data_IF_196856498417
#
_entry.id   IF_196856498417
#
_cell.length_a   1.000
_cell.length_b   1.000
_cell.length_c   1.000
_cell.angle_alpha   90.00
_cell.angle_beta   90.00
_cell.angle_gamma   90.00
#
_symmetry.space_group_name_H-M   'P 1'
#
loop_
_entity.id
_entity.type
_entity.pdbx_description
1 polymer ?
#
# COMPACT_ATOMS: atom_id res chain seq x y z
N UNK A 1 -11.76 -26.40 0.99
CA UNK A 1 -11.80 -26.88 2.04
C UNK A 1 -10.50 -25.86 3.07
N UNK A 2 -10.64 -25.95 4.51
CA UNK A 2 -10.11 -24.41 5.59
C UNK A 2 -8.31 -25.03 5.34
N UNK A 3 -7.56 -24.02 5.09
CA UNK A 3 -6.42 -24.10 5.43
C UNK A 3 -5.82 -23.30 6.90
N UNK A 4 -4.76 -24.06 7.71
CA UNK A 4 -4.86 -23.38 8.95
C UNK A 4 -3.18 -22.46 8.66
N UNK A 5 -2.73 -21.50 9.15
CA UNK A 5 -1.48 -21.29 8.70
C UNK A 5 -0.80 -20.06 9.32
N UNK A 6 -0.20 -18.90 9.20
CA UNK A 6 0.42 -17.71 9.62
C UNK A 6 0.37 -16.77 8.59
N UNK A 7 0.39 -15.59 8.67
CA UNK A 7 0.28 -14.62 8.04
C UNK A 7 1.25 -13.29 8.34
N UNK A 8 1.55 -12.56 7.05
CA UNK A 8 2.52 -11.28 7.25
C UNK A 8 1.55 -10.04 7.22
N UNK A 9 0.80 -10.25 8.42
CA UNK A 9 -0.87 -9.62 8.76
C UNK A 9 -0.55 -8.63 9.55
N UNK A 10 -1.47 -7.76 9.70
CA UNK A 10 -1.24 -6.61 11.28
C UNK A 10 -0.22 -6.73 12.05
N UNK A 11 0.53 -5.91 11.67
CA UNK A 11 1.54 -5.92 12.94
C UNK A 11 2.96 -6.73 12.85
N UNK A 12 3.17 -7.46 11.27
CA UNK A 12 3.81 -8.03 11.36
C UNK A 12 5.22 -6.94 10.61
N UNK A 13 6.28 -7.23 11.24
CA UNK A 13 7.60 -6.24 10.28
C UNK A 13 8.73 -7.73 10.46
N UNK A 14 9.78 -7.19 9.79
CA UNK A 14 11.02 -8.39 9.16
C UNK A 14 11.31 -8.13 10.57
N UNK A 15 11.75 -9.47 10.83
CA UNK A 15 12.30 -9.57 12.17
C UNK A 15 11.72 -10.21 13.19
N UNK A 16 10.09 -10.05 12.68
CA UNK A 16 8.85 -10.51 14.12
C UNK A 16 8.73 -12.33 13.60
N UNK A 17 9.05 -12.84 15.34
CA UNK A 17 8.41 -14.12 15.25
C UNK A 17 7.29 -14.61 14.63
N UNK A 18 6.89 -15.00 13.68
CA UNK A 18 5.78 -15.67 12.80
C UNK A 18 5.32 -16.69 13.19
N UNK A 19 5.91 -17.63 14.55
CA UNK A 19 5.07 -18.45 15.25
C UNK A 19 4.40 -17.85 16.34
N UNK A 20 4.41 -16.59 16.33
CA UNK A 20 3.61 -16.21 17.30
C UNK A 20 2.30 -16.11 16.97
N UNK A 21 1.23 -16.47 18.33
CA UNK A 21 -0.46 -16.28 18.23
C UNK A 21 -0.83 -15.62 17.32
N UNK A 22 -0.52 -14.23 17.61
CA UNK A 22 -0.89 -13.03 16.73
C UNK A 22 -1.21 -13.16 15.41
N UNK A 23 0.11 -13.69 14.30
CA UNK A 23 0.14 -14.22 13.36
C UNK A 23 -0.70 -15.30 12.86
N UNK A 24 -0.95 -16.05 13.33
CA UNK A 24 -1.92 -17.38 13.27
C UNK A 24 -3.10 -17.09 12.96
N UNK A 25 -3.37 -17.07 11.05
CA UNK A 25 -4.78 -17.20 10.26
C UNK A 25 -4.95 -18.26 9.56
N UNK A 26 -6.28 -17.82 8.72
CA UNK A 26 -6.98 -19.12 8.52
C UNK A 26 -7.73 -18.50 7.27
N UNK A 27 -7.79 -19.83 5.95
CA UNK A 27 -7.74 -19.15 4.67
C UNK A 27 -8.48 -20.48 4.08
N UNK A 28 -8.88 -20.39 2.86
CA UNK A 28 -10.03 -21.28 2.36
C UNK A 28 -8.79 -21.72 0.86
N UNK A 29 -9.31 -23.38 0.61
CA UNK A 29 -8.42 -22.83 -1.02
C UNK A 29 -9.73 -24.30 -1.45
N UNK A 30 -9.28 -23.75 -3.22
CA UNK A 30 -10.38 -24.78 -3.49
C UNK A 30 -9.69 -25.37 -5.22
N UNK A 31 -10.40 -26.39 -5.30
CA UNK A 31 -9.36 -27.50 -6.62
C UNK A 31 -10.61 -27.44 -7.92
N UNK A 32 -9.70 -26.19 -8.51
CA UNK A 32 -10.83 -25.84 -9.92
C UNK A 32 -9.68 -26.54 -11.19
N UNK A 33 -11.01 -27.25 -12.08
CA UNK A 33 -10.33 -28.20 -13.23
C UNK A 33 -8.62 -28.14 -12.82
N UNK A 34 -8.34 -28.94 -12.14
CA UNK A 34 -7.24 -29.52 -11.33
C UNK A 34 -6.26 -28.38 -10.63
N UNK A 35 -6.78 -27.34 -10.63
CA UNK A 35 -5.29 -26.61 -10.40
C UNK A 35 -6.13 -26.09 -8.92
N UNK A 36 -5.23 -26.07 -7.92
CA UNK A 36 -5.07 -25.71 -6.38
C UNK A 36 -5.83 -23.70 -6.86
N UNK A 37 -6.63 -22.99 -6.11
CA UNK A 37 -6.50 -21.65 -5.69
C UNK A 37 -6.89 -21.50 -4.51
N UNK A 38 -6.55 -20.36 -4.32
CA UNK A 38 -6.89 -20.22 -2.96
C UNK A 38 -7.98 -18.46 -2.53
N UNK A 39 -8.42 -18.43 -1.35
CA UNK A 39 -8.98 -17.54 -1.02
C UNK A 39 -9.30 -17.49 0.16
N UNK A 40 -9.49 -16.09 0.60
CA UNK A 40 -9.17 -15.36 1.42
C UNK A 40 -9.60 -13.88 2.32
N UNK A 41 -11.01 -14.98 2.30
CA UNK A 41 -12.45 -13.82 3.05
C UNK A 41 -12.19 -12.53 3.60
N UNK A 42 -11.18 -12.30 4.77
CA UNK A 42 -11.03 -11.73 6.02
C UNK A 42 -10.79 -10.61 5.54
N UNK A 43 -9.50 -10.75 4.92
CA UNK A 43 -8.29 -9.45 3.92
C UNK A 43 -9.42 -9.01 2.39
N UNK A 44 -9.74 -10.23 2.13
CA UNK A 44 -11.17 -9.96 0.95
C UNK A 44 -11.80 -9.42 1.14
N UNK A 45 -12.71 -9.39 2.41
CA UNK A 45 -13.63 -8.48 2.92
C UNK A 45 -13.74 -7.05 3.03
N UNK A 46 -12.15 -6.55 3.43
CA UNK A 46 -11.87 -5.20 3.77
C UNK A 46 -11.14 -5.22 4.72
N UNK A 47 -11.00 -3.91 5.24
CA UNK A 47 -10.23 -3.61 6.34
C UNK A 47 -10.37 -3.09 7.93
N UNK A 48 -9.92 -3.01 8.77
CA UNK A 48 -9.95 -2.77 10.36
C UNK A 48 -9.01 -1.15 10.15
N UNK A 49 -9.52 -0.25 10.77
CA UNK A 49 -9.40 1.29 10.57
C UNK A 49 -9.66 1.82 11.94
N UNK A 50 -8.33 1.82 12.63
CA UNK A 50 -8.89 2.02 14.04
C UNK A 50 -9.14 0.63 15.31
N UNK A 51 -10.92 0.77 15.84
CA UNK A 51 -11.69 -0.39 16.19
C UNK A 51 -12.33 -0.64 15.03
N UNK A 52 -12.67 0.14 14.25
CA UNK A 52 -14.10 -0.53 12.82
C UNK A 52 -13.71 -1.09 11.56
N UNK A 53 -14.81 -2.21 11.38
CA UNK A 53 -14.37 -2.82 10.15
C UNK A 53 -14.91 -1.79 9.21
N UNK A 54 -14.09 -2.03 8.42
CA UNK A 54 -14.60 -0.88 6.90
C UNK A 54 -14.71 -2.03 5.65
N UNK A 55 -15.55 -2.29 5.32
CA UNK A 55 -16.54 -3.26 4.30
C UNK A 55 -15.28 -2.60 2.58
N UNK A 56 -14.49 -3.29 1.49
CA UNK A 56 -14.07 -2.84 0.54
C UNK A 56 -12.97 -3.87 0.22
N UNK A 57 -14.17 -4.51 -0.68
CA UNK A 57 -13.78 -5.66 -1.33
C UNK A 57 -12.54 -6.08 -2.26
N UNK A 58 -11.80 -6.59 -1.50
CA UNK A 58 -10.58 -6.68 -2.85
C UNK A 58 -10.60 -7.83 -3.74
N UNK A 59 -10.46 -8.27 -5.10
CA UNK A 59 -10.37 -9.20 -6.13
C UNK A 59 -9.80 -9.99 -5.45
N UNK A 60 -8.54 -9.46 -5.26
CA UNK A 60 -6.75 -9.97 -5.31
C UNK A 60 -7.03 -11.55 -4.29
N UNK A 61 -7.91 -11.12 -3.42
CA UNK A 61 -8.01 -12.39 -2.38
C UNK A 61 -9.02 -13.61 -3.01
N UNK A 62 -9.68 -13.43 -3.87
CA UNK A 62 -10.80 -14.38 -4.45
C UNK A 62 -10.36 -15.22 -5.90
N UNK A 63 -9.79 -16.18 -5.26
CA UNK A 63 -9.17 -17.26 -6.24
C UNK A 63 -7.70 -17.10 -7.14
N UNK A 64 -7.01 -16.44 -5.67
CA UNK A 64 -5.39 -16.03 -5.88
C UNK A 64 -4.80 -17.55 -6.10
N UNK A 65 -3.94 -17.59 -7.03
CA UNK A 65 -2.83 -18.57 -7.30
C UNK A 65 -2.02 -18.48 -6.02
N UNK A 66 -1.63 -19.75 -5.47
CA UNK A 66 -0.76 -20.29 -4.69
C UNK A 66 0.55 -19.56 -4.90
N UNK A 67 1.23 -19.36 -5.59
CA UNK A 67 2.62 -18.52 -6.04
C UNK A 67 2.21 -17.26 -5.83
N UNK A 68 1.43 -16.23 -5.60
CA UNK A 68 1.32 -14.94 -5.23
C UNK A 68 0.73 -14.83 -3.72
N UNK A 69 -0.35 -15.89 -3.42
CA UNK A 69 -0.71 -15.72 -2.02
C UNK A 69 0.69 -16.02 -0.87
N UNK A 70 1.37 -16.77 -1.28
CA UNK A 70 2.43 -17.27 -0.51
C UNK A 70 3.31 -16.18 0.43
N UNK A 71 3.31 -14.92 -0.57
CA UNK A 71 4.12 -14.05 -0.04
C UNK A 71 3.42 -13.06 1.43
N UNK A 72 2.59 -13.54 1.49
CA UNK A 72 2.01 -13.28 2.81
C UNK A 72 1.40 -14.34 3.84
N UNK A 73 0.42 -15.67 3.35
CA UNK A 73 0.55 -16.52 3.93
C UNK A 73 1.19 -17.85 4.00
N UNK A 74 1.48 -18.19 5.07
CA UNK A 74 2.15 -19.44 5.00
C UNK A 74 1.29 -20.73 5.76
N UNK A 75 0.70 -21.90 5.04
CA UNK A 75 0.57 -23.00 5.37
C UNK A 75 0.68 -23.76 6.64
N UNK A 76 0.72 -24.33 7.38
CA UNK A 76 1.14 -25.22 8.54
C UNK A 76 1.30 -26.45 8.41
N UNK A 77 1.23 -26.87 6.96
CA UNK A 77 1.72 -28.13 6.11
C UNK A 77 1.94 -27.92 4.57
N UNK A 78 3.31 -28.27 4.44
CA UNK A 78 3.61 -27.53 3.24
C UNK A 78 3.34 -28.51 1.97
N UNK A 79 2.35 -29.08 1.92
CA UNK A 79 1.41 -29.49 0.78
C UNK A 79 0.38 -28.44 0.87
N UNK A 80 -0.01 -28.10 1.20
CA UNK A 80 -1.19 -27.26 1.45
C UNK A 80 -0.46 -25.49 1.25
N UNK A 81 0.54 -25.64 0.48
CA UNK A 81 1.31 -24.41 -0.07
C UNK A 81 0.87 -24.54 -1.69
N UNK A 82 0.55 -25.42 -1.82
CA UNK A 82 0.30 -25.76 -3.38
C UNK A 82 1.41 -25.38 -4.03
N UNK A 83 2.82 -25.20 -4.17
CA UNK A 83 4.09 -25.10 -4.46
C UNK A 83 5.26 -25.93 -4.82
N UNK A 84 5.52 -25.68 -5.91
CA UNK A 84 6.59 -27.02 -6.57
C UNK A 84 8.06 -26.33 -6.99
N UNK A 85 9.01 -26.42 -5.86
CA UNK A 85 9.15 -27.11 -4.54
C UNK A 85 8.23 -25.88 -3.65
N UNK A 86 7.23 -26.75 -2.28
CA UNK A 86 7.12 -25.75 -1.21
C UNK A 86 8.51 -25.65 -0.66
N UNK A 87 8.14 -23.83 -0.19
CA UNK A 87 8.79 -22.92 1.01
C UNK A 87 9.38 -23.68 1.80
N UNK A 88 10.55 -23.07 2.76
CA UNK A 88 10.55 -23.28 4.26
C UNK A 88 9.91 -22.07 4.34
N UNK A 89 10.28 -22.18 6.16
CA UNK A 89 9.49 -20.59 6.70
C UNK A 89 10.55 -19.67 6.82
N UNK A 90 11.88 -20.24 6.90
CA UNK A 90 12.78 -19.15 6.63
C UNK A 90 13.14 -18.47 5.29
N UNK A 91 12.34 -19.50 4.18
CA UNK A 91 12.24 -18.60 2.71
C UNK A 91 11.06 -17.69 2.74
N UNK A 92 9.89 -18.45 3.54
CA UNK A 92 9.02 -17.57 3.48
C UNK A 92 9.11 -16.15 4.35
N UNK A 93 9.80 -16.44 5.61
CA UNK A 93 10.24 -15.20 6.23
C UNK A 93 10.88 -14.10 5.25
N UNK A 94 11.72 -15.00 4.75
CA UNK A 94 12.48 -13.93 3.67
C UNK A 94 11.92 -13.54 2.06
N UNK A 95 10.46 -14.02 2.03
CA UNK A 95 9.93 -13.15 0.70
C UNK A 95 10.15 -11.69 1.22
N UNK A 96 9.86 -10.79 -0.18
CA UNK A 96 9.82 -9.13 0.17
C UNK A 96 7.90 -9.16 0.53
N UNK A 97 7.97 -8.19 1.64
CA UNK A 97 6.57 -7.71 1.74
C UNK A 97 5.53 -6.86 0.65
N UNK A 98 5.14 -7.97 0.00
CA UNK A 98 4.43 -7.51 -1.17
C UNK A 98 2.67 -7.30 -0.59
N UNK A 99 2.05 -5.92 -0.84
CA UNK A 99 0.66 -6.08 -0.81
C UNK A 99 -0.32 -6.00 -2.07
N UNK A 100 -1.36 -7.06 -2.25
CA UNK A 100 -2.57 -6.88 -2.97
C UNK A 100 -1.86 -5.72 -4.34
N UNK A 101 -1.74 -4.49 -4.22
CA UNK A 101 -1.54 -3.59 -5.15
C UNK A 101 -0.70 -3.69 -5.87
N UNK A 102 0.82 -4.52 -5.69
CA UNK A 102 1.62 -4.69 -6.66
C UNK A 102 1.22 -5.66 -7.24
N UNK A 103 0.19 -6.35 -7.07
CA UNK A 103 0.07 -7.69 -8.38
C UNK A 103 -1.64 -6.95 -9.33
N UNK A 104 -2.01 -6.01 -8.69
CA UNK A 104 -3.57 -5.87 -9.36
C UNK A 104 -2.83 -4.43 -10.07
N UNK A 105 -1.54 -3.99 -9.68
CA UNK A 105 -1.11 -3.04 -10.65
C UNK A 105 0.02 -3.51 -12.03
N UNK A 106 0.02 -4.99 -11.98
CA UNK A 106 0.45 -5.80 -12.96
C UNK A 106 2.17 -6.14 -12.87
N UNK A 107 2.56 -5.34 -11.62
CA UNK A 107 3.91 -5.48 -10.93
C UNK A 107 4.27 -7.44 -10.94
N UNK A 108 5.41 -7.82 -11.06
CA UNK A 108 6.16 -9.37 -11.03
C UNK A 108 7.47 -8.88 -11.03
N UNK A 109 8.35 -9.43 -9.47
CA UNK A 109 9.69 -9.29 -9.75
C UNK A 109 10.49 -10.88 -10.96
N UNK A 110 11.33 -10.30 -11.20
CA UNK A 110 12.12 -10.71 -12.34
C UNK A 110 12.89 -11.91 -12.50
N UNK A 111 13.24 -11.94 -10.95
CA UNK A 111 13.95 -13.07 -10.47
C UNK A 111 13.13 -13.13 -8.50
N UNK A 112 13.59 -14.33 -8.26
CA UNK A 112 13.42 -14.32 -6.71
C UNK A 112 14.20 -14.05 -5.73
N UNK A 113 13.38 -13.00 -5.23
CA UNK A 113 13.86 -11.21 -4.51
C UNK A 113 13.92 -12.65 -2.92
N UNK A 114 14.58 -12.02 -2.09
CA UNK A 114 15.15 -12.24 -0.51
C UNK A 114 14.15 -11.56 0.00
N UNK A 115 14.14 -10.54 1.49
CA UNK A 115 13.40 -9.27 2.09
C UNK A 115 14.80 -8.80 2.28
N UNK A 116 16.14 -9.15 2.01
CA UNK A 116 17.35 -8.85 1.94
C UNK A 116 17.89 -8.75 1.06
N UNK A 117 18.57 -7.29 0.31
CA UNK A 117 19.06 -7.04 -0.87
C UNK A 117 20.57 -6.63 -0.69
N UNK A 118 21.94 -7.88 -0.59
CA UNK A 118 22.87 -7.33 -0.36
C UNK A 118 23.22 -6.75 -1.65
N UNK A 119 24.04 -5.70 -1.20
CA UNK A 119 24.31 -4.03 -2.00
C UNK A 119 25.66 -4.48 -1.89
N UNK A 120 26.35 -4.78 -3.46
CA UNK A 120 27.82 -4.41 -3.15
C UNK A 120 27.72 -3.02 -3.83
N UNK A 121 29.69 -2.58 -3.21
CA UNK A 121 29.69 -1.32 -3.58
C UNK A 121 28.40 0.11 -3.35
N UNK A 122 27.76 -0.37 -2.18
CA UNK A 122 26.69 0.93 -2.07
C UNK A 122 25.71 1.03 -3.50
N UNK A 123 25.28 0.18 -4.29
CA UNK A 123 24.44 0.11 -5.19
C UNK A 123 23.32 -0.77 -5.15
N UNK A 124 21.94 -0.39 -4.61
CA UNK A 124 20.86 -1.31 -4.91
C UNK A 124 20.50 -1.31 -6.15
N UNK A 125 20.20 -2.41 -6.81
CA UNK A 125 19.63 -2.82 -8.37
C UNK A 125 18.55 -3.68 -7.70
N UNK A 126 17.36 -3.48 -8.99
CA UNK A 126 16.35 -4.27 -8.62
C UNK A 126 15.82 -4.46 -10.13
N UNK A 127 15.03 -5.38 -10.38
CA UNK A 127 14.36 -5.36 -11.60
C UNK A 127 13.11 -5.90 -11.40
N UNK A 128 11.71 -5.44 -12.11
CA UNK A 128 10.87 -5.91 -12.31
C UNK A 128 10.00 -5.97 -13.24
N UNK A 129 9.56 -6.64 -13.77
CA UNK A 129 8.21 -6.75 -14.19
C UNK A 129 6.85 -6.24 -14.29
N UNK A 130 6.58 -5.44 -15.44
CA UNK A 130 5.14 -5.00 -15.25
C UNK A 130 4.52 -5.38 -16.19
N UNK A 131 3.24 -5.90 -16.42
CA UNK A 131 2.08 -6.78 -17.29
C UNK A 131 1.40 -5.87 -17.70
N UNK A 132 1.12 -5.17 -18.90
CA UNK A 132 0.13 -4.15 -19.51
C UNK A 132 0.63 -2.52 -18.50
N UNK A 133 1.45 -2.09 -18.71
CA UNK A 133 1.78 -0.90 -18.68
C UNK A 133 1.34 0.07 -19.34
N UNK A 134 0.77 1.12 -18.40
CA UNK A 134 0.45 1.87 -18.48
C UNK A 134 0.71 3.50 -18.43
N UNK A 135 0.53 4.25 -19.85
CA UNK A 135 1.63 5.19 -19.90
C UNK A 135 0.85 6.48 -19.12
N UNK A 136 -0.02 6.67 -18.45
CA UNK A 136 -0.74 7.87 -17.47
C UNK A 136 -0.53 7.55 -16.37
N UNK A 137 -0.03 6.19 -15.76
CA UNK A 137 0.07 5.79 -14.39
C UNK A 137 1.63 5.12 -14.62
N UNK A 138 2.72 5.85 -14.30
CA UNK A 138 4.02 5.30 -14.01
C UNK A 138 4.29 4.87 -13.06
N UNK A 139 5.29 4.36 -13.17
CA UNK A 139 5.88 3.70 -12.09
C UNK A 139 6.80 4.53 -11.14
N UNK A 140 6.48 4.45 -10.20
CA UNK A 140 7.18 5.36 -9.03
C UNK A 140 7.71 4.28 -7.91
N UNK A 141 9.37 5.06 -7.46
CA UNK A 141 9.73 4.53 -6.74
C UNK A 141 10.55 5.50 -5.34
N UNK A 142 10.34 5.30 -4.17
CA UNK A 142 11.34 6.07 -3.53
C UNK A 142 12.24 5.32 -2.35
N UNK A 143 13.89 5.56 -1.72
CA UNK A 143 13.74 4.46 -0.99
C UNK A 143 14.03 5.81 0.26
N UNK A 144 13.20 5.18 1.69
CA UNK A 144 13.32 6.01 2.90
C UNK A 144 14.86 4.96 3.53
N UNK A 145 15.53 5.94 3.68
CA UNK A 145 16.78 5.57 4.65
C UNK A 145 17.18 6.63 5.76
N UNK A 146 17.44 5.85 7.35
CA UNK A 146 17.42 6.67 8.14
C UNK A 146 16.04 8.20 8.10
N UNK A 147 15.10 8.02 7.79
CA UNK A 147 13.71 8.46 7.68
C UNK A 147 14.39 9.46 7.05
N UNK A 148 15.19 9.45 5.66
CA UNK A 148 15.65 10.82 4.79
C UNK A 148 14.77 9.80 3.28
N UNK A 149 14.71 10.75 2.36
CA UNK A 149 14.56 10.13 1.17
C UNK A 149 15.69 10.28 0.37
N UNK A 150 15.91 8.96 -0.13
CA UNK A 150 16.99 8.60 -0.71
C UNK A 150 16.35 8.61 -2.57
N UNK A 151 17.10 9.39 -3.62
CA UNK A 151 16.78 9.17 -4.70
C UNK A 151 16.46 8.18 -5.56
N UNK A 152 15.61 7.45 -6.31
CA UNK A 152 15.56 6.22 -7.16
C UNK A 152 15.51 6.78 -8.81
N UNK A 153 16.38 6.06 -9.04
CA UNK A 153 16.46 5.97 -10.46
C UNK A 153 15.77 5.32 -11.34
N UNK A 154 14.63 4.99 -12.08
CA UNK A 154 13.97 3.92 -12.58
C UNK A 154 14.33 4.11 -14.25
N UNK A 155 14.95 3.07 -14.71
CA UNK A 155 15.00 2.65 -15.71
C UNK A 155 14.34 1.86 -17.27
N UNK A 156 13.87 2.43 -17.94
CA UNK A 156 12.62 1.33 -19.03
C UNK A 156 14.11 0.46 -19.98
N UNK A 157 13.82 -0.66 -19.50
CA UNK A 157 15.01 -2.02 -20.19
C UNK A 157 14.26 -2.78 -21.75
N UNK A 158 15.45 -2.70 -22.26
CA UNK A 158 15.03 -3.24 -24.07
C UNK A 158 14.70 -4.57 -23.59
N UNK A 159 13.51 -4.89 -24.53
CA UNK A 159 13.14 -6.26 -24.52
C UNK A 159 11.72 -6.41 -23.21
N UNK A 160 11.37 -8.39 -23.25
CA UNK A 160 10.16 -8.13 -22.50
C UNK A 160 10.55 -9.15 -21.54
N UNK A 161 9.60 -9.50 -20.36
CA UNK A 161 10.13 -10.32 -19.59
C UNK A 161 9.15 -11.33 -19.49
N UNK A 162 9.48 -12.26 -18.77
CA UNK A 162 8.74 -14.01 -18.74
C UNK A 162 7.02 -13.92 -18.99
N UNK A 163 6.86 -13.03 -18.91
CA UNK A 163 5.26 -12.65 -18.61
C UNK A 163 4.96 -11.52 -20.03
N UNK A 164 6.10 -11.43 -20.72
CA UNK A 164 5.17 -10.30 -21.97
C UNK A 164 5.43 -8.70 -21.60
N UNK A 165 5.62 -8.86 -20.29
CA UNK A 165 5.55 -7.43 -19.80
C UNK A 165 7.16 -6.71 -20.08
N UNK A 166 6.64 -5.13 -19.46
CA UNK A 166 7.83 -4.20 -20.02
C UNK A 166 8.72 -4.56 -18.67
N UNK A 167 9.85 -4.57 -18.89
CA UNK A 167 11.23 -4.44 -17.67
C UNK A 167 11.41 -3.32 -17.16
N UNK A 168 11.71 -3.36 -15.85
CA UNK A 168 12.19 -1.80 -15.51
C UNK A 168 13.30 -2.30 -14.51
N UNK A 169 14.28 -1.64 -14.47
CA UNK A 169 15.36 -1.63 -13.56
C UNK A 169 15.01 -0.64 -12.32
N UNK A 170 15.43 -0.55 -11.22
CA UNK A 170 15.66 0.49 -9.90
C UNK A 170 17.04 0.35 -9.40
N UNK A 171 17.06 1.61 -9.69
CA UNK A 171 18.69 1.71 -8.87
C UNK A 171 18.81 3.02 -7.86
N UNK A 172 18.93 2.56 -6.92
CA UNK A 172 19.47 3.44 -5.38
C UNK A 172 20.80 3.66 -5.24
N UNK A 173 21.51 4.67 -4.64
CA UNK A 173 22.57 4.88 -4.00
C UNK A 173 22.28 4.42 -2.94
N UNK A 174 23.43 3.57 -1.74
CA UNK A 174 22.63 3.20 -0.30
C UNK A 174 24.25 4.27 -0.21
N UNK A 175 23.38 4.88 1.26
CA UNK A 175 24.43 6.61 1.70
C UNK A 175 25.29 5.70 2.48
N UNK A 176 25.14 4.80 3.77
CA UNK A 176 25.59 4.03 4.55
C UNK A 176 25.04 2.62 4.77
N UNK A 177 25.94 2.22 5.27
CA UNK A 177 25.47 0.91 6.58
C UNK A 177 23.85 0.96 7.34
N UNK A 178 23.23 0.38 7.28
CA UNK A 178 21.81 0.72 8.07
C UNK A 178 20.94 -0.57 7.40
N UNK A 179 19.44 0.32 7.52
CA UNK A 179 18.35 -0.59 6.75
C UNK A 179 17.41 0.39 6.53
N UNK A 180 16.91 0.23 5.16
CA UNK A 180 15.99 1.10 4.69
C UNK A 180 14.65 0.50 4.04
N UNK A 181 14.32 1.32 3.38
CA UNK A 181 12.64 0.64 2.81
C UNK A 181 12.50 1.16 1.24
N UNK A 182 12.68 0.00 0.68
CA UNK A 182 12.17 0.20 -0.72
C UNK A 182 10.38 0.71 -1.56
N UNK A 183 10.08 1.16 -1.53
CA UNK A 183 8.55 1.77 -1.53
C UNK A 183 8.53 1.59 -3.19
N UNK A 184 7.82 1.16 -3.95
CA UNK A 184 7.59 0.82 -5.25
C UNK A 184 6.09 1.01 -5.23
N UNK A 185 5.55 1.87 -6.55
CA UNK A 185 3.56 1.76 -6.36
C UNK A 185 3.74 2.48 -7.99
N UNK A 186 2.79 1.87 -8.20
CA UNK A 186 1.73 2.55 -9.63
C UNK A 186 0.68 3.60 -9.24
N UNK A 187 0.48 4.69 -9.77
CA UNK A 187 -0.96 5.58 -9.66
C UNK A 187 -2.17 4.80 -10.01
N UNK A 188 -3.07 4.30 -9.49
CA UNK A 188 -4.62 3.49 -9.88
C UNK A 188 -5.37 4.69 -9.95
N UNK A 189 -5.87 4.76 -10.87
CA UNK A 189 -7.37 5.56 -10.68
C UNK A 189 -7.93 5.18 -9.47
N UNK A 190 -8.64 6.34 -8.85
CA UNK A 190 -9.91 6.36 -7.81
C UNK A 190 -8.90 6.14 -6.17
N UNK A 191 -8.02 6.39 -6.56
CA UNK A 191 -7.42 6.53 -5.27
C UNK A 191 -8.11 7.23 -4.26
N UNK A 192 -8.78 7.43 -3.89
CA UNK A 192 -9.73 8.05 -2.70
C UNK A 192 -8.68 8.33 -1.76
N UNK A 193 -8.59 9.64 -1.61
CA UNK A 193 -7.21 10.26 -0.91
C UNK A 193 -8.29 11.12 0.05
N UNK A 194 -8.17 10.87 1.50
CA UNK A 194 -8.67 11.17 2.69
C UNK A 194 -7.36 11.82 3.46
N UNK A 195 -7.82 13.47 3.55
CA UNK A 195 -7.47 14.44 4.01
C UNK A 195 -7.79 14.47 5.22
N UNK A 196 -6.98 14.59 6.65
CA UNK A 196 -7.83 15.62 7.81
C UNK A 196 -7.19 16.36 8.15
N UNK A 197 -7.40 17.05 8.70
CA UNK A 197 -7.42 18.47 9.58
C UNK A 197 -7.92 18.73 11.15
N UNK A 198 -7.35 19.25 12.06
CA UNK A 198 -7.65 19.20 13.43
C UNK A 198 -7.59 20.55 13.32
N UNK A 199 -8.56 20.94 14.41
CA UNK A 199 -8.81 22.73 14.67
C UNK A 199 -8.71 22.36 16.26
N UNK A 200 -8.03 22.94 16.93
CA UNK A 200 -7.53 22.98 18.13
C UNK A 200 -8.31 24.48 19.18
N UNK A 201 -8.56 23.97 20.29
CA UNK A 201 -8.95 25.73 21.22
C UNK A 201 -9.87 26.40 20.69
N UNK A 202 -11.09 25.89 19.92
CA UNK A 202 -12.52 26.58 19.75
C UNK A 202 -13.63 25.62 20.46
N UNK A 203 -14.70 26.88 20.64
CA UNK A 203 -15.99 26.16 21.30
C UNK A 203 -17.25 26.07 20.06
N UNK A 204 -17.35 24.70 20.61
CA UNK A 204 -17.70 23.80 19.42
C UNK A 204 -19.11 24.80 19.12
N UNK A 205 -20.19 25.37 19.30
CA UNK A 205 -21.04 26.34 18.75
C UNK A 205 -20.68 27.43 17.92
N UNK A 206 -18.96 27.40 17.77
CA UNK A 206 -18.70 28.53 16.41
C UNK A 206 -17.72 28.02 16.27
N UNK A 207 -17.29 26.57 15.97
CA UNK A 207 -16.46 25.85 14.93
C UNK A 207 -17.31 26.04 13.32
N UNK A 208 -16.31 26.97 12.40
CA UNK A 208 -17.38 26.81 10.99
C UNK A 208 -17.18 25.83 10.15
N UNK A 209 -18.47 25.77 9.58
CA UNK A 209 -18.28 24.90 8.48
C UNK A 209 -17.64 24.88 7.04
N UNK A 210 -17.34 23.68 6.90
CA UNK A 210 -16.14 23.73 5.98
C UNK A 210 -16.63 23.28 4.66
N UNK A 211 -16.39 23.73 3.52
CA UNK A 211 -16.71 23.92 2.42
C UNK A 211 -16.05 23.48 1.03
N UNK A 212 -15.66 22.67 0.00
CA UNK A 212 -14.69 23.05 -0.93
C UNK A 212 -15.11 23.48 -2.26
N UNK A 213 -14.97 24.60 -2.93
CA UNK A 213 -15.18 25.14 -3.93
C UNK A 213 -14.69 23.94 -5.25
N UNK A 214 -15.29 23.79 -5.76
CA UNK A 214 -15.20 22.73 -6.46
C UNK A 214 -14.47 24.16 -8.10
N UNK A 215 -13.17 23.78 -9.13
CA UNK A 215 -13.70 24.60 -10.13
C UNK A 215 -14.29 25.04 -10.95
N UNK A 216 -15.41 24.21 -10.80
CA UNK A 216 -16.38 24.57 -11.33
C UNK A 216 -17.65 25.03 -10.94
N UNK A 217 -16.97 26.05 -9.70
CA UNK A 217 -18.15 26.86 -8.74
C UNK A 217 -18.95 26.07 -7.92
N UNK A 218 -18.95 24.70 -8.22
CA UNK A 218 -19.55 23.93 -7.17
C UNK A 218 -19.00 23.95 -5.37
N UNK A 219 -19.93 23.45 -4.03
CA UNK A 219 -19.79 23.74 -3.01
C UNK A 219 -19.86 22.62 -3.02
N UNK A 220 -18.63 21.62 -1.99
CA UNK A 220 -18.70 20.38 -1.39
C UNK A 220 -18.76 20.53 -0.16
N UNK A 221 -20.28 20.51 0.37
CA UNK A 221 -20.02 20.03 2.23
C UNK A 221 -18.54 19.42 2.80
N UNK A 222 -17.59 19.46 3.71
CA UNK A 222 -16.73 18.36 4.63
C UNK A 222 -17.44 18.49 5.61
N UNK A 223 -17.57 17.14 5.78
CA UNK A 223 -18.26 16.24 6.83
C UNK A 223 -17.05 16.76 8.36
N UNK A 224 -17.55 16.24 9.35
CA UNK A 224 -16.99 16.25 10.63
C UNK A 224 -16.39 14.73 11.03
N UNK A 225 -15.42 14.41 10.97
CA UNK A 225 -15.30 12.77 10.65
C UNK A 225 -14.40 12.53 12.52
N UNK A 226 -14.49 13.07 12.88
CA UNK A 226 -14.08 12.55 14.94
C UNK A 226 -14.15 14.13 15.86
N UNK A 227 -14.76 13.61 16.90
CA UNK A 227 -14.99 14.28 18.46
C UNK A 227 -14.29 13.84 19.09
N UNK A 228 -13.32 14.92 20.21
CA UNK A 228 -12.90 14.86 21.36
C UNK A 228 -12.18 13.91 21.37
N UNK A 229 -10.69 14.54 21.06
CA UNK A 229 -9.53 13.96 21.81
C UNK A 229 -9.70 15.15 23.30
N UNK A 230 -8.57 14.46 24.17
CA UNK A 230 -9.05 14.79 25.47
C UNK A 230 -9.02 16.31 25.99
N UNK A 231 -8.58 17.03 24.69
CA UNK A 231 -8.10 18.15 24.71
C UNK A 231 -9.01 19.43 24.09
N UNK A 232 -10.09 19.09 23.38
CA UNK A 232 -11.17 19.54 23.18
C UNK A 232 -11.00 19.46 21.12
N UNK A 233 -10.40 18.89 20.83
CA UNK A 233 -9.89 19.45 19.68
C UNK A 233 -11.20 18.58 18.43
N UNK A 234 -10.90 18.86 17.48
CA UNK A 234 -11.80 18.33 16.51
C UNK A 234 -11.28 18.04 14.82
N UNK A 235 -11.49 16.68 14.57
CA UNK A 235 -10.93 16.50 13.39
C UNK A 235 -11.81 16.74 11.87
N UNK A 236 -11.49 17.38 10.75
CA UNK A 236 -12.65 17.20 10.01
C UNK A 236 -11.96 16.21 8.60
N UNK A 237 -12.38 15.63 7.72
CA UNK A 237 -11.83 14.48 6.89
C UNK A 237 -12.44 15.02 5.36
N UNK A 238 -11.78 15.48 4.36
CA UNK A 238 -12.01 15.71 3.07
C UNK A 238 -11.70 14.18 2.58
N UNK A 239 -12.39 13.46 2.14
CA UNK A 239 -12.45 12.25 0.85
C UNK A 239 -12.63 13.06 -0.73
N UNK A 240 -11.24 12.97 -0.86
CA UNK A 240 -11.46 13.18 -2.63
C UNK A 240 -11.01 12.58 -3.65
N UNK A 241 -11.53 12.26 -4.88
CA UNK A 241 -10.22 11.81 -5.60
C UNK A 241 -9.25 12.17 -6.29
N UNK A 242 -8.02 12.19 -6.51
CA UNK A 242 -7.14 13.20 -7.31
C UNK A 242 -6.69 12.19 -8.90
N UNK A 243 -6.85 12.59 -9.94
CA UNK A 243 -6.81 11.86 -11.03
C UNK A 243 -5.33 12.12 -11.76
N UNK A 244 -4.51 13.14 -11.13
CA UNK A 244 -3.42 13.91 -11.82
C UNK A 244 -2.35 13.82 -10.76
N UNK A 245 -0.74 14.10 -11.06
CA UNK A 245 0.00 14.86 -10.08
C UNK A 245 -0.20 16.01 -9.51
N UNK A 246 -0.10 16.16 -8.71
CA UNK A 246 0.33 17.93 -8.10
C UNK A 246 0.50 17.87 -6.49
N UNK A 247 0.96 19.28 -6.29
CA UNK A 247 1.43 19.73 -4.74
C UNK A 247 0.05 20.52 -3.99
N UNK A 248 -0.52 20.15 -2.67
CA UNK A 248 -1.01 20.49 -2.21
C UNK A 248 -0.50 21.96 -1.55
N UNK A 249 -1.23 23.02 -1.58
CA UNK A 249 -0.50 24.09 -0.32
C UNK A 249 -2.05 24.44 0.04
N UNK A 250 -1.57 24.33 1.68
CA UNK A 250 -2.95 25.20 2.45
C UNK A 250 -2.47 26.45 2.71
N UNK A 251 -3.31 27.49 2.73
CA UNK A 251 -3.21 28.66 2.99
C UNK A 251 -4.47 29.41 4.34
N UNK A 252 -3.94 29.88 5.14
CA UNK A 252 -5.27 30.29 6.24
C UNK A 252 -4.91 31.82 6.03
N UNK A 253 -6.66 32.14 6.06
CA UNK A 253 -6.01 33.76 5.93
C UNK A 253 -6.92 34.03 7.24
N UNK A 254 -7.29 34.47 8.35
CA UNK A 254 -7.71 35.05 9.60
C UNK A 254 -8.22 36.57 9.29
N UNK A 255 -8.83 36.98 9.58
CA UNK A 255 -9.55 38.04 9.94
C UNK A 255 -10.50 38.51 10.72
N UNK A 256 -10.89 39.16 11.17
CA UNK A 256 -11.41 40.10 12.59
C UNK A 256 -12.69 38.90 12.70
N UNK A 257 -13.59 38.78 12.03
CA UNK A 257 -14.84 37.96 11.47
C UNK A 257 -14.79 36.46 10.95
N UNK A 258 -13.58 35.90 10.41
CA UNK A 258 -13.74 35.05 9.78
C UNK A 258 -12.54 34.45 9.80
N UNK A 259 -12.42 32.90 9.92
CA UNK A 259 -11.35 31.97 9.22
C UNK A 259 -11.29 31.07 8.27
N UNK A 260 -10.73 30.95 6.99
CA UNK A 260 -10.66 31.07 5.58
C UNK A 260 -9.52 29.75 5.25
N UNK A 261 -9.93 28.48 5.55
CA UNK A 261 -8.72 27.38 4.84
C UNK A 261 -9.18 27.70 3.78
N UNK A 262 -7.87 27.57 3.00
CA UNK A 262 -8.09 27.46 1.55
C UNK A 262 -7.06 26.10 0.89
N UNK A 263 -7.27 24.87 0.71
CA UNK A 263 -6.69 23.72 0.32
C UNK A 263 -6.66 24.25 -1.17
N UNK A 264 -5.42 24.17 -2.14
CA UNK A 264 -5.06 24.32 -3.30
C UNK A 264 -4.25 23.18 -3.80
N UNK A 265 -5.28 22.06 -5.13
CA UNK A 265 -3.83 21.59 -5.40
C UNK A 265 -3.29 21.91 -6.72
N UNK A 266 -2.08 22.62 -7.05
CA UNK A 266 -1.69 22.57 -7.78
C UNK A 266 -1.07 21.26 -8.80
N UNK A 267 -1.61 20.60 -9.88
CA UNK A 267 -1.18 19.75 -10.72
C UNK A 267 0.03 20.04 -11.44
N UNK A 268 1.12 18.97 -11.23
CA UNK A 268 2.76 19.33 -12.01
C UNK A 268 2.68 19.29 -13.11
#
# INVERSE_FOLDING_TARGET
>A
WKISGRAKGVGYVPGADIESRQFGHAWNAVCLRGEYLLIESTWGAGIVQGTKFVKRYDPFYFLTVPTKLIYSHLPRKDEEQYLSPPITVQEFLSLPFVKPPFYTAGLSFTKRMGTEIEVNDSRLELEIERTRPDANKPLHAYLEWDHRQVPVFIQRLSGHGKRGGQLYRIISEIPSHGEGKLNIFVLLDGTEQRFEFVIFDHDEETLPEFCLFTPGKDTITIPKVLRNLSDGSVTYALETTLNEKGKWSLTFLKDEETLDFMAQYSVE
#
